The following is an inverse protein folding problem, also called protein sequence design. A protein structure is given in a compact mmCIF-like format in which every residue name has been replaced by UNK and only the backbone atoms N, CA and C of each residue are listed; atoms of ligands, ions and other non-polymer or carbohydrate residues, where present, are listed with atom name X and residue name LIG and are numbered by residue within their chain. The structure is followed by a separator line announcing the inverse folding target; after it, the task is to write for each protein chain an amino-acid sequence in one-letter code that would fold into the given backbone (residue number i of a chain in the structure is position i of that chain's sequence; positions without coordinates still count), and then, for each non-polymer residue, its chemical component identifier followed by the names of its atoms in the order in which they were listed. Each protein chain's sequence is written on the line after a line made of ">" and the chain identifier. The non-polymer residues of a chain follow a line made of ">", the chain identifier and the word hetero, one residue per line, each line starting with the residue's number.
data_IF_946919465975
#
_entry.id   IF_946919465975
#
_cell.length_a   1.000
_cell.length_b   1.000
_cell.length_c   1.000
_cell.angle_alpha   90.00
_cell.angle_beta   90.00
_cell.angle_gamma   90.00
#
_symmetry.space_group_name_H-M   'P 1'
#
loop_
_entity.id
_entity.type
_entity.pdbx_description
1 polymer ?
#
# COMPACT_ATOMS: atom_id res chain seq x y z
N UNK A 1 -15.01 0.80 8.43
CA UNK A 1 -13.55 1.27 8.30
C UNK A 1 -13.31 1.99 6.82
N UNK A 2 -12.67 2.62 6.98
CA UNK A 2 -12.08 3.38 5.53
C UNK A 2 -10.39 2.79 5.40
N UNK A 3 -10.00 2.67 4.15
CA UNK A 3 -8.84 2.23 4.12
C UNK A 3 -8.18 3.60 3.20
N UNK A 4 -7.57 4.50 4.05
CA UNK A 4 -6.48 5.81 3.51
C UNK A 4 -5.51 5.80 2.93
N UNK A 5 -5.17 4.20 1.88
CA UNK A 5 -4.52 3.54 0.71
C UNK A 5 -5.04 3.53 -0.14
N UNK A 6 -6.64 4.44 -0.21
CA UNK A 6 -7.50 4.02 -1.45
C UNK A 6 -7.82 5.56 -2.08
N UNK A 7 -7.92 5.83 -3.54
CA UNK A 7 -8.22 6.82 -3.94
C UNK A 7 -10.11 7.39 -2.69
N UNK A 8 -10.06 8.40 -3.04
CA UNK A 8 -11.69 9.11 -1.72
C UNK A 8 -12.70 9.06 -2.89
N UNK A 9 -12.60 9.08 -4.24
CA UNK A 9 -13.45 8.53 -5.14
C UNK A 9 -13.86 7.14 -4.98
N UNK A 10 -12.77 6.24 -4.52
CA UNK A 10 -12.87 4.46 -5.02
C UNK A 10 -12.40 3.96 -6.16
N UNK A 11 -11.80 4.84 -7.26
CA UNK A 11 -11.42 4.57 -8.26
C UNK A 11 -10.15 3.53 -8.12
N UNK A 12 -10.54 2.39 -8.93
CA UNK A 12 -9.32 1.44 -9.14
C UNK A 12 -8.00 1.70 -9.30
N UNK A 13 -7.01 1.58 -8.28
CA UNK A 13 -5.56 1.64 -8.81
C UNK A 13 -5.55 0.49 -9.71
N UNK A 14 -5.76 -0.80 -9.69
CA UNK A 14 -5.62 -1.67 -10.69
C UNK A 14 -6.72 -2.17 -11.57
N UNK A 15 -7.15 -1.59 -12.79
CA UNK A 15 -8.54 -1.94 -13.41
C UNK A 15 -8.15 -3.47 -13.71
N UNK A 16 -9.35 -4.17 -13.78
CA UNK A 16 -9.52 -5.70 -13.75
C UNK A 16 -8.24 -6.36 -12.98
N UNK A 17 -8.30 -6.53 -11.94
CA UNK A 17 -7.89 -7.10 -11.24
C UNK A 17 -8.67 -7.07 -9.73
N UNK A 18 -8.37 -8.31 -9.00
CA UNK A 18 -9.55 -7.77 -7.36
C UNK A 18 -8.69 -7.02 -6.72
N UNK A 19 -9.40 -6.27 -6.40
CA UNK A 19 -9.27 -5.21 -4.83
C UNK A 19 -9.98 -4.56 -4.11
N UNK A 20 -9.67 -4.26 -2.82
CA UNK A 20 -10.34 -3.59 -1.82
C UNK A 20 -10.55 -2.27 -2.10
N UNK A 21 -12.00 -2.61 -1.93
CA UNK A 21 -12.45 -1.00 -2.21
C UNK A 21 -12.01 -0.28 -0.83
N UNK A 22 -12.75 1.57 -0.80
CA UNK A 22 -12.00 2.97 -0.01
C UNK A 22 -13.05 2.10 1.08
N UNK A 23 -14.26 1.50 1.45
CA UNK A 23 -14.65 1.17 2.31
C UNK A 23 -15.27 -0.49 2.26
N UNK A 24 -14.06 -1.16 2.33
CA UNK A 24 -14.12 -3.08 2.59
C UNK A 24 -15.62 -3.48 3.21
N UNK A 25 -16.09 -4.07 2.01
CA UNK A 25 -17.56 -4.96 2.83
C UNK A 25 -17.14 -6.21 3.20
N UNK A 26 -16.32 -6.68 2.80
CA UNK A 26 -15.88 -8.03 2.98
C UNK A 26 -14.34 -8.66 3.13
N UNK A 27 -14.09 -9.31 4.06
CA UNK A 27 -12.98 -9.80 4.33
C UNK A 27 -12.17 -10.24 3.10
N UNK A 28 -10.72 -10.77 3.30
CA UNK A 28 -10.03 -11.32 1.97
C UNK A 28 -10.42 -12.88 1.44
N UNK A 29 -11.30 -13.22 2.82
CA UNK A 29 -11.71 -14.57 3.14
C UNK A 29 -13.29 -14.55 2.74
N UNK A 30 -13.92 -13.60 2.36
CA UNK A 30 -15.13 -13.57 1.32
C UNK A 30 -16.18 -12.99 2.72
N UNK A 31 -15.89 -13.54 4.09
CA UNK A 31 -16.85 -13.04 4.77
C UNK A 31 -17.34 -11.59 5.19
N UNK A 32 -18.34 -11.06 5.34
CA UNK A 32 -18.75 -9.56 5.49
C UNK A 32 -18.24 -9.37 6.48
N UNK A 33 -17.32 -7.69 6.35
CA UNK A 33 -17.40 -6.94 7.42
C UNK A 33 -18.84 -6.31 8.44
N UNK A 34 -19.62 -6.67 7.61
CA UNK A 34 -21.08 -5.77 8.48
C UNK A 34 -22.17 -6.66 8.79
N UNK A 35 -22.97 -6.37 9.67
CA UNK A 35 -23.90 -7.36 9.84
C UNK A 35 -25.03 -6.82 8.39
N UNK A 36 -25.86 -8.04 7.92
CA UNK A 36 -26.77 -7.71 6.82
C UNK A 36 -27.33 -6.21 6.80
N UNK A 37 -27.21 -5.46 5.81
CA UNK A 37 -28.24 -3.81 6.17
C UNK A 37 -27.39 -2.63 6.83
N UNK A 38 -26.37 -3.56 6.91
CA UNK A 38 -25.57 -2.15 8.14
C UNK A 38 -24.30 -1.55 7.22
N UNK A 39 -23.93 -2.28 5.75
CA UNK A 39 -23.43 -1.55 5.13
C UNK A 39 -23.11 -0.18 4.83
N UNK A 40 -21.90 0.50 4.67
CA UNK A 40 -22.42 2.43 4.67
C UNK A 40 -22.22 2.34 3.04
N UNK A 41 -23.57 3.13 3.00
CA UNK A 41 -24.20 3.94 2.00
C UNK A 41 -23.24 4.96 1.69
N UNK A 42 -23.46 5.78 0.59
CA UNK A 42 -22.84 6.80 0.23
C UNK A 42 -22.89 7.92 1.14
N UNK A 43 -23.66 8.59 1.74
CA UNK A 43 -23.60 9.59 2.84
C UNK A 43 -22.55 8.98 3.96
N UNK A 44 -22.79 7.94 4.63
CA UNK A 44 -21.31 7.38 5.57
C UNK A 44 -20.12 7.36 4.96
N UNK A 45 -19.92 6.88 3.91
CA UNK A 45 -18.86 6.64 2.96
C UNK A 45 -18.19 8.33 2.89
N UNK A 46 -19.16 9.66 2.51
CA UNK A 46 -18.68 10.40 2.41
C UNK A 46 -17.53 11.17 3.75
N UNK A 47 -19.11 11.00 4.79
CA UNK A 47 -18.76 11.31 6.23
C UNK A 47 -17.54 10.80 6.46
N UNK A 48 -16.76 9.48 6.16
CA UNK A 48 -15.84 8.77 7.26
C UNK A 48 -14.37 9.42 5.71
N UNK A 49 -14.71 9.70 4.68
CA UNK A 49 -13.74 10.09 3.78
C UNK A 49 -13.37 11.92 4.45
N UNK A 50 -14.31 12.50 5.10
CA UNK A 50 -14.46 14.14 5.17
C UNK A 50 -13.56 13.81 6.72
N UNK A 51 -13.92 12.87 7.58
CA UNK A 51 -14.09 13.03 8.92
C UNK A 51 -12.28 12.07 9.68
N UNK A 52 -12.06 11.01 8.39
CA UNK A 52 -10.80 10.25 8.76
C UNK A 52 -9.95 10.40 7.64
N UNK A 53 -10.14 10.14 6.49
CA UNK A 53 -9.51 10.01 5.09
C UNK A 53 -8.60 11.73 4.76
N UNK A 54 -9.53 12.76 4.63
CA UNK A 54 -8.62 14.11 4.57
C UNK A 54 -8.07 14.49 5.80
N UNK A 55 -8.37 14.66 6.73
CA UNK A 55 -6.88 14.70 7.94
C UNK A 55 -6.04 14.13 7.89
N UNK A 56 -5.99 12.88 7.45
CA UNK A 56 -4.90 11.95 7.25
C UNK A 56 -3.61 12.51 5.97
N UNK A 57 -4.63 12.70 5.19
CA UNK A 57 -3.65 13.03 4.17
C UNK A 57 -3.04 14.81 4.10
N UNK A 58 -4.16 15.33 4.54
CA UNK A 58 -3.59 16.90 5.02
C UNK A 58 -2.14 17.19 5.89
N UNK A 59 -1.98 15.93 6.85
CA UNK A 59 -0.68 15.60 7.60
C UNK A 59 -0.26 15.19 7.40
N UNK A 60 -0.16 14.00 6.31
CA UNK A 60 0.65 13.44 5.47
C UNK A 60 1.64 14.54 4.82
N UNK A 61 0.82 15.23 3.65
CA UNK A 61 0.63 16.47 3.02
C UNK A 61 1.76 17.43 3.41
N UNK A 62 1.07 18.00 4.59
CA UNK A 62 2.10 18.66 5.08
C UNK A 62 3.82 18.48 5.67
N UNK A 63 3.44 17.53 6.16
CA UNK A 63 4.53 17.08 6.98
C UNK A 63 5.76 16.52 5.48
N UNK A 64 5.49 15.60 4.49
CA UNK A 64 6.24 15.62 3.65
C UNK A 64 6.76 17.24 2.67
N UNK A 65 5.52 17.88 3.19
CA UNK A 65 6.13 19.53 2.21
C UNK A 65 7.54 20.34 3.74
N UNK A 66 6.85 19.96 4.72
CA UNK A 66 8.06 20.23 6.08
C UNK A 66 9.66 19.85 5.79
N UNK A 67 9.58 18.06 5.45
CA UNK A 67 10.93 17.39 5.29
C UNK A 67 11.53 17.82 4.32
N UNK A 68 10.54 18.21 2.64
CA UNK A 68 11.26 18.79 1.64
C UNK A 68 12.04 19.74 1.50
N UNK A 69 11.12 20.98 2.35
CA UNK A 69 11.32 21.93 2.42
C UNK A 69 13.00 22.44 3.61
N UNK A 70 12.91 21.67 4.45
CA UNK A 70 14.33 21.41 5.02
C UNK A 70 15.00 21.08 4.61
N UNK A 71 15.23 19.81 4.12
CA UNK A 71 15.88 18.84 3.42
C UNK A 71 16.23 18.82 1.72
N UNK A 72 15.87 19.52 1.14
CA UNK A 72 15.37 19.51 -0.70
C UNK A 72 14.82 18.16 -0.98
N UNK A 73 15.01 17.08 -0.35
CA UNK A 73 14.79 15.66 -0.40
C UNK A 73 13.97 15.47 0.62
N UNK A 74 12.52 14.38 0.32
CA UNK A 74 12.41 13.43 1.62
C UNK A 74 11.92 12.00 0.35
N UNK A 75 11.86 10.63 1.14
CA UNK A 75 11.78 9.55 0.49
C UNK A 75 10.65 9.05 1.98
N UNK A 76 9.50 9.26 1.30
CA UNK A 76 8.03 8.46 1.83
C UNK A 76 8.46 6.92 1.90
N UNK A 77 8.10 6.04 2.81
CA UNK A 77 9.00 4.99 2.59
C UNK A 77 7.06 3.81 3.51
N UNK A 78 6.70 3.35 2.68
CA UNK A 78 5.12 2.68 2.95
C UNK A 78 5.51 1.15 3.58
N UNK A 79 5.46 0.62 4.87
CA UNK A 79 5.69 -0.55 5.25
C UNK A 79 4.41 -1.18 5.41
N UNK A 80 4.16 -2.34 4.58
CA UNK A 80 2.43 -3.43 4.29
C UNK A 80 3.25 -4.56 4.62
N UNK A 81 1.79 -5.11 5.18
CA UNK A 81 2.10 -6.96 4.82
C UNK A 81 1.12 -7.64 4.99
N UNK A 82 1.02 -8.29 4.35
CA UNK A 82 -0.62 -9.69 3.92
C UNK A 82 -0.20 -10.89 4.14
N UNK A 83 -1.26 -11.92 3.95
CA UNK A 83 -1.05 -13.21 4.05
C UNK A 83 -0.18 -13.70 2.56
N UNK A 84 0.89 -14.47 2.69
CA UNK A 84 1.74 -14.80 1.21
C UNK A 84 0.73 -15.81 0.50
N UNK A 85 -0.41 -16.27 0.86
CA UNK A 85 -1.45 -17.23 -0.19
C UNK A 85 -2.38 -16.35 0.17
N UNK A 86 -3.77 -15.67 -0.84
CA UNK A 86 -4.53 -14.86 -1.33
C UNK A 86 -5.50 -15.15 -2.30
N UNK A 87 -5.52 -16.42 -3.02
CA UNK A 87 -6.50 -16.25 -3.55
C UNK A 87 -7.59 -15.36 -4.19
N UNK A 88 -8.09 -14.67 -3.44
CA UNK A 88 -9.06 -14.20 -3.44
C UNK A 88 -8.08 -12.68 -4.58
N UNK A 89 -6.91 -12.38 -4.07
CA UNK A 89 -6.26 -11.23 -4.75
C UNK A 89 -5.15 -11.92 -5.93
N UNK A 90 -4.37 -12.58 -5.76
CA UNK A 90 -3.62 -13.38 -6.00
C UNK A 90 -3.68 -15.09 -6.68
N UNK A 91 -2.69 -15.96 -7.73
CA UNK A 91 -2.63 -16.81 -7.78
C UNK A 91 -1.54 -17.08 -6.88
N UNK A 92 -1.06 -18.22 -6.30
CA UNK A 92 0.01 -19.12 -5.66
C UNK A 92 0.46 -18.56 -4.65
N UNK A 93 1.51 -18.41 -4.31
CA UNK A 93 2.33 -17.65 -3.20
C UNK A 93 3.50 -16.29 -3.40
N UNK A 94 2.89 -15.63 -2.64
CA UNK A 94 3.70 -14.17 -2.82
C UNK A 94 4.80 -13.97 -2.63
N UNK A 95 6.13 -13.91 -3.23
CA UNK A 95 7.13 -13.29 -2.60
C UNK A 95 7.23 -12.91 -1.36
N UNK A 96 8.61 -12.92 -0.60
CA UNK A 96 8.78 -12.36 0.77
C UNK A 96 8.62 -10.62 0.66
N UNK A 97 9.10 -10.31 0.16
CA UNK A 97 9.52 -8.93 0.00
C UNK A 97 8.50 -8.53 -1.35
N UNK A 98 8.44 -7.90 -1.56
CA UNK A 98 7.39 -7.12 -2.76
C UNK A 98 7.85 -5.25 -2.85
N UNK A 99 8.36 -4.97 -3.39
CA UNK A 99 9.04 -3.16 -3.43
C UNK A 99 7.62 -2.99 -5.04
N UNK A 100 7.30 -1.80 -4.81
CA UNK A 100 6.55 -1.43 -5.41
C UNK A 100 6.88 0.05 -5.37
N UNK A 101 6.91 0.85 -7.08
CA UNK A 101 7.60 1.87 -6.88
C UNK A 101 6.07 2.63 -8.17
N UNK A 102 5.25 2.33 -8.34
CA UNK A 102 4.45 2.40 -9.55
C UNK A 102 4.78 2.48 -10.40
N UNK A 103 5.68 1.34 -10.58
CA UNK A 103 6.17 0.82 -11.88
C UNK A 103 7.41 1.86 -12.59
N UNK A 104 7.81 2.33 -11.28
CA UNK A 104 8.87 3.18 -11.73
C UNK A 104 8.63 4.93 -11.69
N UNK A 105 7.46 5.22 -11.36
CA UNK A 105 7.02 6.30 -11.68
C UNK A 105 6.56 7.47 -10.30
N UNK A 106 6.96 6.95 -9.15
CA UNK A 106 6.64 7.49 -7.47
C UNK A 106 8.36 7.36 -7.11
N UNK A 107 9.31 6.95 -7.84
CA UNK A 107 10.57 7.35 -7.27
C UNK A 107 11.94 7.31 -8.40
N UNK A 108 12.94 8.17 -8.01
CA UNK A 108 14.22 7.96 -9.19
C UNK A 108 14.37 6.73 -9.62
N UNK A 109 14.92 6.81 -10.63
CA UNK A 109 15.48 5.49 -10.86
C UNK A 109 17.09 5.13 -10.57
N UNK A 110 17.25 6.18 -9.84
CA UNK A 110 18.89 5.56 -8.75
C UNK A 110 18.45 4.97 -7.64
N UNK A 111 17.65 5.39 -6.96
CA UNK A 111 16.71 4.93 -5.62
C UNK A 111 16.36 3.49 -6.20
N UNK A 112 15.43 3.30 -6.92
CA UNK A 112 14.87 2.28 -7.50
C UNK A 112 15.75 0.88 -7.36
N UNK A 113 17.11 1.38 -8.06
CA UNK A 113 18.36 0.80 -8.37
C UNK A 113 18.98 0.43 -6.83
N UNK A 114 18.92 1.29 -6.43
CA UNK A 114 19.59 0.78 -4.61
C UNK A 114 19.14 0.04 -3.87
N UNK A 115 17.90 0.33 -4.51
CA UNK A 115 16.71 -0.43 -3.36
C UNK A 115 16.85 -2.19 -4.34
N UNK A 116 16.89 -2.27 -5.29
CA UNK A 116 16.73 -3.47 -5.95
C UNK A 116 18.40 -3.99 -5.61
N UNK A 117 19.55 -3.52 -5.63
CA UNK A 117 20.99 -3.77 -5.29
C UNK A 117 20.75 -4.49 -3.64
N UNK A 118 19.93 -4.10 -2.97
CA UNK A 118 20.03 -4.23 -1.26
C UNK A 118 18.95 -5.68 -0.95
N UNK A 119 18.00 -5.97 -2.17
CA UNK A 119 16.94 -6.86 -2.02
C UNK A 119 17.69 -7.96 -2.53
N UNK A 120 18.40 -7.57 -3.56
CA UNK A 120 19.11 -8.98 -4.57
C UNK A 120 20.36 -9.37 -3.18
N UNK A 121 21.14 -8.35 -2.56
CA UNK A 121 22.10 -8.28 -1.59
C UNK A 121 21.82 -9.84 -0.15
N UNK A 122 20.44 -9.39 0.00
CA UNK A 122 20.37 -10.18 1.49
C UNK A 122 20.41 -11.85 1.33
N UNK A 123 19.94 -12.16 0.16
CA UNK A 123 20.19 -13.53 -0.12
C UNK A 123 19.22 -14.39 0.94
N UNK A 124 18.53 -13.99 1.68
CA UNK A 124 17.55 -14.81 2.79
C UNK A 124 16.03 -14.42 2.45
N UNK A 125 15.87 -13.72 1.44
CA UNK A 125 14.73 -13.74 1.48
C UNK A 125 13.86 -13.59 -0.20
N UNK A 126 12.96 -13.74 -0.61
CA UNK A 126 12.94 -13.81 -2.21
C UNK A 126 11.93 -12.72 -2.00
N UNK A 127 12.18 -11.77 -3.64
CA UNK A 127 12.03 -10.44 -3.97
C UNK A 127 11.54 -10.39 -5.19
N UNK A 128 10.34 -9.68 -5.12
CA UNK A 128 10.09 -9.09 -6.41
C UNK A 128 9.85 -7.11 -6.58
N UNK A 129 9.93 -6.72 -7.92
CA UNK A 129 9.45 -5.31 -8.04
C UNK A 129 8.67 -4.90 -8.82
N UNK A 130 7.58 -4.12 -8.21
CA UNK A 130 6.87 -4.12 -9.43
C UNK A 130 5.95 -5.26 -9.71
N UNK A 131 5.75 -6.70 -8.83
CA UNK A 131 5.15 -7.42 -9.18
C UNK A 131 3.15 -7.42 -8.96
N UNK A 132 2.63 -8.00 -8.12
CA UNK A 132 1.25 -7.82 -7.65
C UNK A 132 1.10 -6.65 -7.11
N UNK A 133 1.75 -6.13 -6.26
CA UNK A 133 1.83 -4.60 -5.59
C UNK A 133 2.95 -3.94 -5.78
N UNK A 134 2.46 -2.86 -6.44
CA UNK A 134 3.18 -1.87 -7.54
C UNK A 134 3.41 -0.73 -6.88
N UNK A 135 2.61 -0.32 -5.93
CA UNK A 135 2.22 0.69 -4.70
C UNK A 135 0.10 0.90 -4.47
N UNK A 136 0.06 1.62 -3.62
CA UNK A 136 -1.40 1.77 -3.53
C UNK A 136 -1.26 3.13 -3.54
N UNK A 137 -2.45 4.11 -3.41
CA UNK A 137 -2.66 5.60 -3.44
C UNK A 137 -1.79 6.14 -2.77
N UNK A 138 -1.10 6.32 -1.74
CA UNK A 138 -0.28 7.18 -0.99
C UNK A 138 0.87 7.12 -1.91
N UNK A 139 1.55 5.91 -2.21
CA UNK A 139 2.90 5.81 -3.10
C UNK A 139 2.90 6.46 -4.22
N UNK A 140 1.44 6.34 -5.05
CA UNK A 140 1.27 6.85 -6.15
C UNK A 140 0.99 8.17 -6.02
N UNK A 141 0.38 8.86 -5.24
CA UNK A 141 -0.29 10.45 -5.30
C UNK A 141 1.03 11.23 -4.88
N UNK A 142 1.99 10.74 -3.68
CA UNK A 142 2.83 11.56 -3.02
C UNK A 142 4.06 11.42 -3.83
N UNK A 143 3.94 10.30 -4.12
CA UNK A 143 5.36 10.11 -5.41
C UNK A 143 5.26 10.84 -6.37
N UNK A 144 6.76 12.09 -5.85
CA UNK A 144 7.16 13.14 -7.56
C UNK A 144 8.73 13.11 -7.63
N UNK A 145 9.33 12.37 -8.13
CA UNK A 145 10.43 12.48 -7.90
C UNK A 145 11.34 14.10 -8.44
N UNK A 146 10.70 14.18 -9.11
CA UNK A 146 11.14 15.31 -9.91
C UNK A 146 11.14 17.00 -9.23
N UNK A 147 10.24 16.76 -8.37
CA UNK A 147 9.95 17.52 -7.02
C UNK A 147 10.44 17.13 -5.77
N UNK A 148 11.31 16.46 -5.67
CA UNK A 148 11.93 16.03 -4.42
C UNK A 148 11.20 14.86 -3.24
N UNK A 149 10.20 14.61 -3.84
CA UNK A 149 9.20 13.80 -3.13
C UNK A 149 9.42 12.15 -3.83
N UNK A 150 10.70 11.06 -3.24
CA UNK A 150 9.93 9.67 -3.69
C UNK A 150 9.17 9.13 -2.68
N UNK A 151 8.56 8.15 -3.60
CA UNK A 151 7.72 7.32 -2.53
C UNK A 151 7.95 5.81 -2.99
N UNK A 152 8.33 4.73 -2.01
CA UNK A 152 8.01 3.30 -2.27
C UNK A 152 7.12 2.65 -1.13
N UNK A 153 6.71 1.65 -2.06
CA UNK A 153 6.36 0.79 -0.65
C UNK A 153 7.03 -0.18 -0.89
N UNK A 154 6.69 -1.20 0.36
CA UNK A 154 7.51 -2.58 0.54
C UNK A 154 6.04 -3.55 1.39
N UNK A 155 5.96 -4.19 0.41
CA UNK A 155 4.95 -5.34 1.01
C UNK A 155 5.55 -6.29 1.42
N UNK A 156 5.51 -7.31 2.53
CA UNK A 156 5.72 -8.17 3.19
C UNK A 156 4.88 -9.24 3.06
N UNK A 157 5.35 -10.56 2.88
CA UNK A 157 4.75 -11.94 3.20
C UNK A 157 4.49 -11.64 4.86
N UNK A 158 3.50 -11.79 5.42
CA UNK A 158 3.35 -12.08 6.56
C UNK A 158 4.30 -13.25 6.91
N UNK A 159 4.32 -14.47 6.70
CA UNK A 159 5.09 -15.71 6.95
C UNK A 159 6.11 -15.01 7.13
N UNK A 160 7.15 -14.13 6.93
CA UNK A 160 8.38 -13.53 6.85
C UNK A 160 8.74 -13.44 8.21
N UNK A 161 7.42 -13.26 9.23
CA UNK A 161 7.98 -12.81 10.52
C UNK A 161 6.55 -13.18 11.53
N UNK A 162 5.59 -14.13 10.91
CA UNK A 162 4.34 -14.78 11.50
C UNK A 162 3.96 -16.19 10.86
N UNK A 163 3.46 -17.04 12.17
CA UNK A 163 2.90 -18.13 11.27
C UNK A 163 1.54 -17.47 10.68
N UNK A 164 1.24 -17.53 9.57
CA UNK A 164 -0.14 -17.00 9.21
C UNK A 164 -1.42 -17.81 9.22
N UNK A 165 -1.44 -18.69 10.04
CA UNK A 165 -2.68 -19.54 10.46
C UNK A 165 -2.59 -19.47 11.95
N UNK A 166 -2.06 -19.76 12.53
CA UNK A 166 -1.94 -19.12 14.21
C UNK A 166 -2.01 -17.84 14.51
N UNK A 167 -1.33 -17.05 13.86
CA UNK A 167 -1.16 -15.51 13.95
C UNK A 167 0.02 -15.27 15.46
N UNK A 168 0.60 -16.52 15.39
CA UNK A 168 1.88 -16.34 16.46
C UNK A 168 3.47 -15.31 15.80
N UNK A 169 3.86 -14.72 16.54
CA UNK A 169 5.17 -13.91 16.11
C UNK A 169 6.40 -15.06 15.64
N UNK A 170 6.94 -14.93 15.21
CA UNK A 170 8.21 -16.04 15.00
C UNK A 170 9.56 -15.94 15.77
#
# INVERSE_FOLDING_TARGET
>A
VVDLNRPPDDTSLYPGQNTTGLCPVTQFSGEPVYRPGREPDAAEIAARVERYWRPYHATLQAELERLRAEHGRVVLWEGHSIRGRLPYLFEGELPDLNLGTAGGASCSPALQRRLEQVLAAQGRYSHVVNGRFKGGYITRHYGRPDAGVEAVQLELAQRTYMDEDSFRYL
#
